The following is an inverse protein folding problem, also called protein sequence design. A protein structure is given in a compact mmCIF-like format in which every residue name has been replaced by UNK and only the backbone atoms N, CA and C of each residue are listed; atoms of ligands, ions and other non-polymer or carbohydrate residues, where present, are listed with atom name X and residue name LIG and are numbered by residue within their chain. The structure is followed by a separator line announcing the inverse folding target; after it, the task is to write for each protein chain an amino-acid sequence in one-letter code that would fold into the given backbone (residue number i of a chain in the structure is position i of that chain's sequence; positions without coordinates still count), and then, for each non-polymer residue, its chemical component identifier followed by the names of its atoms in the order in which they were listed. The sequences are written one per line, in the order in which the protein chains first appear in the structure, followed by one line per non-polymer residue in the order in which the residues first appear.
data_IF_697568083893
#
_entry.id   IF_697568083893
#
_cell.length_a   1.000
_cell.length_b   1.000
_cell.length_c   1.000
_cell.angle_alpha   90.00
_cell.angle_beta   90.00
_cell.angle_gamma   90.00
#
_symmetry.space_group_name_H-M   'P 1'
#
loop_
_entity.id
_entity.type
_entity.pdbx_description
1 polymer ?
#
# COMPACT_ATOMS: atom_id res chain seq x y z
N UNK A 1 -46.66 -6.08 -52.92
CA UNK A 1 -45.38 -6.67 -52.10
C UNK A 1 -45.05 -6.09 -51.24
N UNK A 2 -45.56 -6.41 -50.07
CA UNK A 2 -44.95 -4.96 -48.75
C UNK A 2 -43.55 -5.61 -48.03
N UNK A 3 -42.24 -5.11 -48.23
CA UNK A 3 -40.73 -5.70 -47.53
C UNK A 3 -41.37 -4.94 -46.23
N UNK A 4 -41.11 -5.69 -44.96
CA UNK A 4 -41.28 -5.65 -44.33
C UNK A 4 -39.54 -5.79 -43.59
N UNK A 5 -39.12 -4.45 -43.31
CA UNK A 5 -37.67 -3.83 -42.34
C UNK A 5 -37.89 -4.36 -41.22
N UNK A 6 -36.64 -5.20 -40.96
CA UNK A 6 -36.58 -5.92 -39.68
C UNK A 6 -35.58 -4.91 -39.02
N UNK A 7 -35.70 -4.50 -38.25
CA UNK A 7 -34.89 -3.15 -37.14
C UNK A 7 -34.54 -4.14 -35.34
N UNK A 8 -32.57 -4.79 -36.51
CA UNK A 8 -32.26 -5.26 -35.15
C UNK A 8 -31.86 -4.23 -34.19
N UNK A 9 -32.20 -3.95 -33.03
CA UNK A 9 -32.07 -3.70 -32.02
C UNK A 9 -31.26 -4.03 -31.49
N UNK A 10 -29.99 -3.28 -31.57
CA UNK A 10 -28.45 -3.53 -30.44
C UNK A 10 -28.68 -2.43 -29.39
N UNK A 11 -29.51 -3.57 -28.44
CA UNK A 11 -29.13 -3.23 -26.85
C UNK A 11 -27.87 -3.26 -26.59
N UNK A 12 -27.00 -1.63 -26.52
CA UNK A 12 -25.63 -1.98 -25.50
C UNK A 12 -26.32 -1.52 -24.36
N UNK A 13 -25.77 -3.03 -23.46
CA UNK A 13 -25.87 -3.00 -21.97
C UNK A 13 -24.53 -2.15 -21.99
N UNK A 14 -24.98 -1.21 -20.90
CA UNK A 14 -23.90 -0.50 -19.83
C UNK A 14 -24.01 -1.44 -18.84
N UNK A 15 -23.13 -2.16 -19.00
CA UNK A 15 -22.40 -3.04 -18.00
C UNK A 15 -21.96 -2.15 -16.64
N UNK A 16 -21.93 -1.78 -15.50
CA UNK A 16 -20.99 -1.19 -15.07
C UNK A 16 -20.15 -2.00 -14.63
N UNK A 17 -18.58 -1.17 -15.15
CA UNK A 17 -17.64 -1.48 -14.78
C UNK A 17 -16.90 -1.19 -13.70
N UNK A 18 -17.21 -2.48 -12.99
CA UNK A 18 -16.82 -1.94 -11.47
C UNK A 18 -15.55 -1.82 -11.11
N UNK A 19 -14.90 -0.67 -11.35
CA UNK A 19 -13.35 -0.05 -10.88
C UNK A 19 -12.83 -1.45 -9.64
N UNK A 20 -12.09 -1.87 -10.95
CA UNK A 20 -10.89 -3.24 -9.62
C UNK A 20 -10.13 -2.21 -8.76
N UNK A 21 -10.37 -1.88 -7.91
CA UNK A 21 -9.46 -1.10 -6.75
C UNK A 21 -7.66 -1.92 -6.57
N UNK A 22 -6.92 -0.82 -7.54
CA UNK A 22 -5.64 -1.72 -7.62
C UNK A 22 -4.77 -0.80 -6.95
N UNK A 23 -4.14 -1.49 -6.44
CA UNK A 23 -2.88 -0.57 -5.48
C UNK A 23 -1.64 -0.48 -5.74
N UNK A 24 -0.46 -0.41 -5.01
CA UNK A 24 0.82 -0.80 -5.50
C UNK A 24 1.45 -1.99 -5.25
N UNK A 25 1.82 -2.43 -6.74
CA UNK A 25 1.45 -4.01 -7.40
C UNK A 25 3.30 -4.29 -7.11
N UNK A 26 3.50 -5.31 -6.47
CA UNK A 26 5.03 -5.93 -6.87
C UNK A 26 5.70 -5.73 -5.08
N UNK A 27 4.80 -5.43 -3.93
CA UNK A 27 5.96 -5.10 -2.92
C UNK A 27 6.23 -6.58 -1.60
N UNK A 28 7.50 -6.75 -1.83
CA UNK A 28 7.85 -7.64 -1.18
C UNK A 28 8.12 -7.51 0.29
N UNK A 29 8.87 -6.55 0.95
CA UNK A 29 9.41 -5.55 1.69
C UNK A 29 9.06 -4.15 1.83
N UNK A 30 8.90 -3.79 3.11
CA UNK A 30 8.39 -2.25 3.26
C UNK A 30 9.79 -1.89 4.60
N UNK A 31 10.83 -1.33 4.10
CA UNK A 31 11.47 -0.64 5.13
C UNK A 31 11.16 0.55 5.64
N UNK A 32 11.04 1.33 7.30
CA UNK A 32 11.27 2.30 7.70
C UNK A 32 11.92 2.77 8.44
N UNK A 33 12.34 3.50 8.49
CA UNK A 33 13.68 4.53 9.15
C UNK A 33 13.09 5.36 9.73
N UNK A 34 13.97 6.56 10.69
CA UNK A 34 13.44 7.81 11.47
C UNK A 34 13.70 8.54 10.33
N UNK A 35 13.12 9.30 9.97
CA UNK A 35 13.58 10.27 8.74
C UNK A 35 14.48 11.82 9.48
N UNK A 36 14.44 11.79 10.81
CA UNK A 36 15.15 13.00 11.28
C UNK A 36 16.43 12.63 12.17
N UNK A 37 16.94 10.93 11.87
CA UNK A 37 17.91 10.73 12.19
C UNK A 37 17.93 10.59 14.02
N UNK A 38 16.87 10.69 14.44
CA UNK A 38 16.70 9.76 15.92
C UNK A 38 16.33 8.53 16.56
N UNK A 39 16.10 8.22 17.46
CA UNK A 39 15.02 6.94 17.87
C UNK A 39 14.36 6.53 16.59
N UNK A 40 14.56 5.10 16.07
CA UNK A 40 13.17 4.81 15.36
C UNK A 40 12.16 3.61 16.45
N UNK A 41 11.19 3.99 16.55
CA UNK A 41 10.20 3.27 17.07
C UNK A 41 9.17 3.56 16.82
N UNK A 42 8.60 2.23 16.88
CA UNK A 42 6.62 1.92 15.69
C UNK A 42 6.20 1.05 16.61
N UNK A 43 5.06 1.89 17.29
CA UNK A 43 3.73 0.75 17.67
C UNK A 43 3.17 -0.10 16.45
N UNK A 44 3.28 0.14 15.89
CA UNK A 44 2.35 -0.67 14.82
C UNK A 44 2.25 -0.37 13.26
N UNK A 45 2.56 -1.60 11.96
CA UNK A 45 2.43 -1.00 10.49
C UNK A 45 1.19 -1.64 10.07
N UNK A 46 0.60 -1.44 9.39
CA UNK A 46 -0.71 -2.48 8.89
C UNK A 46 -0.34 -1.83 6.95
N UNK A 47 -0.23 -3.31 6.90
CA UNK A 47 -0.22 -3.06 4.63
C UNK A 47 -1.33 -3.71 4.36
N UNK A 48 -2.66 -2.90 3.61
CA UNK A 48 -3.86 -3.56 3.22
C UNK A 48 -3.42 -4.03 1.95
N UNK A 49 -4.22 -5.37 1.78
CA UNK A 49 -3.85 -5.42 0.11
C UNK A 49 -5.28 -5.36 -0.15
N UNK A 50 -5.29 -5.64 -1.50
CA UNK A 50 -7.23 -5.30 -2.51
C UNK A 50 -8.24 -6.19 -1.92
N UNK A 51 -7.62 -7.22 -0.88
CA UNK A 51 -8.69 -7.62 -0.55
C UNK A 51 -8.92 -7.49 1.24
N UNK A 52 -8.92 -5.96 1.55
CA UNK A 52 -8.44 -5.25 2.58
C UNK A 52 -8.24 -6.28 3.86
N UNK A 53 -6.76 -7.03 3.55
CA UNK A 53 -6.59 -7.82 4.95
C UNK A 53 -5.52 -7.09 5.21
N UNK A 54 -4.91 -6.53 6.56
CA UNK A 54 -3.93 -6.52 6.69
C UNK A 54 -2.87 -7.45 6.71
N UNK A 55 -1.48 -7.64 5.56
CA UNK A 55 -0.64 -8.43 5.32
C UNK A 55 0.31 -8.52 6.34
N UNK A 56 0.51 -7.47 7.23
CA UNK A 56 1.61 -7.06 7.66
C UNK A 56 1.31 -7.85 9.42
N UNK A 57 0.06 -8.09 9.76
CA UNK A 57 -0.16 -8.41 11.09
C UNK A 57 -0.77 -9.64 10.81
N UNK A 58 -1.46 -10.57 9.68
CA UNK A 58 -1.93 -11.54 9.65
C UNK A 58 -1.01 -12.82 9.74
N UNK A 59 0.04 -12.50 9.96
CA UNK A 59 1.13 -13.86 9.84
C UNK A 59 1.79 -13.64 8.81
N UNK A 60 1.46 -13.42 8.16
CA UNK A 60 2.01 -13.75 6.72
C UNK A 60 3.17 -12.28 6.18
N UNK A 61 4.19 -12.01 7.51
CA UNK A 61 5.45 -11.01 7.47
C UNK A 61 5.94 -11.45 8.49
N UNK A 62 7.42 -10.70 8.41
CA UNK A 62 8.22 -11.37 9.11
C UNK A 62 8.85 -9.65 9.59
N UNK A 63 9.09 -9.18 10.87
CA UNK A 63 10.02 -8.18 11.17
C UNK A 63 11.22 -8.52 11.58
N UNK A 64 12.13 -7.48 11.16
CA UNK A 64 13.58 -7.40 11.40
C UNK A 64 13.96 -5.79 11.87
N UNK A 65 15.04 -5.81 12.69
CA UNK A 65 15.69 -4.92 12.87
C UNK A 65 17.39 -5.35 13.33
N UNK A 66 18.62 -4.65 13.05
CA UNK A 66 19.51 -4.63 13.50
C UNK A 66 19.72 -4.84 15.58
N UNK A 67 19.28 -4.16 15.98
CA UNK A 67 19.15 -4.54 17.34
C UNK A 67 17.71 -4.16 17.74
N UNK A 68 17.28 -3.98 19.75
CA UNK A 68 16.16 -3.38 20.24
C UNK A 68 16.96 -2.73 21.29
N UNK A 69 16.40 -2.13 21.74
CA UNK A 69 16.48 -1.07 23.01
C UNK A 69 16.25 -2.06 24.28
N UNK A 70 15.66 -3.22 23.97
CA UNK A 70 14.81 -3.91 25.03
C UNK A 70 14.60 -5.39 24.52
N UNK A 71 14.43 -6.77 25.15
CA UNK A 71 13.64 -7.72 25.01
C UNK A 71 12.08 -7.92 24.70
N UNK A 72 11.53 -6.79 25.05
CA UNK A 72 10.54 -7.02 24.97
C UNK A 72 10.17 -5.99 24.20
N UNK A 73 11.08 -4.78 23.42
CA UNK A 73 10.43 -3.77 22.21
C UNK A 73 11.27 -4.37 21.20
N UNK A 74 10.85 -5.61 20.68
CA UNK A 74 11.67 -6.21 19.34
C UNK A 74 10.47 -5.87 18.47
N UNK A 75 11.51 -6.23 17.04
CA UNK A 75 10.43 -6.15 15.75
C UNK A 75 9.39 -6.64 15.41
N UNK A 76 8.78 -7.39 16.10
CA UNK A 76 7.60 -8.49 16.18
C UNK A 76 6.59 -7.47 16.31
N UNK A 77 6.96 -6.48 17.41
CA UNK A 77 6.03 -6.02 17.97
C UNK A 77 5.57 -4.90 17.05
N UNK A 78 6.02 -4.52 15.94
CA UNK A 78 5.81 -3.26 14.70
C UNK A 78 4.48 -4.16 13.82
N UNK A 79 4.67 -5.15 14.05
CA UNK A 79 3.64 -6.07 12.91
C UNK A 79 2.87 -7.13 14.03
N UNK A 80 2.14 -7.07 15.18
CA UNK A 80 1.37 -7.82 16.32
C UNK A 80 -0.29 -7.76 16.65
N UNK A 81 -0.88 -6.60 15.60
CA UNK A 81 -2.07 -6.25 15.36
C UNK A 81 -1.80 -5.22 16.49
N UNK A 82 -1.53 -5.03 17.67
CA UNK A 82 -1.48 -3.51 18.70
C UNK A 82 -1.16 -2.38 18.14
N UNK A 83 -2.12 -1.76 18.14
CA UNK A 83 -2.17 -0.39 17.46
C UNK A 83 -1.92 0.94 18.52
N UNK A 84 -1.75 0.46 19.86
CA UNK A 84 -1.45 1.13 21.34
C UNK A 84 0.17 1.19 21.18
N UNK A 85 0.28 2.27 21.18
CA UNK A 85 2.06 2.49 21.27
C UNK A 85 2.57 2.70 22.82
N UNK A 86 2.57 2.23 23.75
CA UNK A 86 3.00 2.36 25.19
C UNK A 86 4.09 1.25 25.24
N UNK A 87 5.63 1.74 25.15
CA UNK A 87 6.80 1.31 25.39
C UNK A 87 6.78 0.37 26.73
N UNK A 88 6.25 1.25 28.10
CA UNK A 88 5.89 0.55 29.39
C UNK A 88 5.65 -0.80 29.18
N UNK A 89 4.80 -1.26 28.65
CA UNK A 89 3.71 -2.21 28.30
C UNK A 89 4.01 -3.01 27.13
N UNK A 90 5.16 -2.81 26.48
CA UNK A 90 6.07 -3.93 25.56
C UNK A 90 5.15 -3.77 24.64
N UNK A 91 4.56 -2.75 23.79
CA UNK A 91 4.03 -2.40 23.06
C UNK A 91 4.70 -1.69 21.25
N UNK A 92 5.57 -1.84 21.29
CA UNK A 92 6.25 -0.82 20.39
C UNK A 92 7.79 -1.90 20.12
N UNK A 93 7.86 -2.09 18.82
CA UNK A 93 9.37 -1.99 17.94
C UNK A 93 9.80 -0.61 18.88
N UNK A 94 11.31 -0.45 19.51
CA UNK A 94 12.35 0.37 19.63
C UNK A 94 13.44 -0.06 19.16
N UNK A 95 14.55 0.78 18.63
CA UNK A 95 15.96 0.46 18.02
C UNK A 95 16.88 0.61 19.79
N UNK A 96 18.56 -0.55 19.56
CA UNK A 96 19.02 -0.24 20.50
C UNK A 96 19.72 1.32 20.90
N UNK A 97 20.39 1.41 19.48
CA UNK A 97 21.20 2.76 19.60
C UNK A 97 20.59 3.93 18.56
N UNK A 98 20.84 5.08 19.42
CA UNK A 98 20.54 6.40 18.57
C UNK A 98 21.19 6.64 17.38
N UNK A 99 20.77 7.05 16.12
CA UNK A 99 21.34 7.75 15.24
C UNK A 99 22.28 6.68 14.37
N UNK A 100 21.79 6.00 14.82
CA UNK A 100 22.80 4.13 14.18
C UNK A 100 21.69 4.60 12.63
N UNK A 101 20.81 4.93 12.17
CA UNK A 101 20.55 4.83 10.70
C UNK A 101 19.55 3.66 10.72
N UNK A 102 19.31 3.14 11.71
CA UNK A 102 18.71 1.57 12.01
C UNK A 102 17.63 1.82 11.12
N UNK A 103 17.18 0.09 10.02
CA UNK A 103 16.01 -0.30 9.04
C UNK A 103 15.05 -0.93 10.00
N UNK A 104 13.62 -0.70 10.42
CA UNK A 104 12.96 -2.30 10.44
C UNK A 104 12.61 -2.23 9.03
N UNK A 105 12.92 -3.76 8.77
CA UNK A 105 12.43 -4.22 7.57
C UNK A 105 10.93 -5.40 7.98
N UNK A 106 10.30 -5.14 7.09
CA UNK A 106 9.06 -5.90 6.93
C UNK A 106 8.91 -6.57 5.67
N UNK A 107 9.01 -8.13 5.93
CA UNK A 107 8.99 -9.25 4.60
C UNK A 107 7.89 -9.85 4.74
N UNK A 108 7.56 -9.45 3.88
CA UNK A 108 5.90 -10.54 3.18
C UNK A 108 6.56 -11.71 3.11
N UNK A 109 5.87 -12.78 2.82
CA UNK A 109 6.08 -14.39 2.50
C UNK A 109 6.04 -14.45 1.25
N UNK A 110 4.65 -13.42 0.37
CA UNK A 110 4.52 -13.44 -0.76
C UNK A 110 4.67 -12.44 -1.46
N UNK A 111 5.05 -12.28 -2.49
CA UNK A 111 4.29 -10.48 -3.11
C UNK A 111 3.39 -10.09 -2.73
N UNK A 112 2.82 -8.82 -2.87
CA UNK A 112 1.60 -8.36 -2.03
C UNK A 112 1.61 -7.16 -3.41
N UNK A 113 0.24 -6.62 -3.77
CA UNK A 113 -0.41 -6.00 -4.43
C UNK A 113 -1.65 -5.12 -2.82
N UNK A 114 -0.64 -3.41 -2.44
CA UNK A 114 -1.15 -2.86 -1.28
C UNK A 114 -1.83 -1.89 -1.77
N UNK A 115 -2.93 -1.40 -1.13
CA UNK A 115 -3.88 -0.18 -1.57
C UNK A 115 -3.67 0.53 -0.31
N UNK A 116 -3.00 0.56 0.75
CA UNK A 116 -3.03 1.54 1.85
C UNK A 116 -2.40 0.92 2.77
N UNK A 117 -1.46 2.19 3.48
CA UNK A 117 -0.51 1.43 4.48
C UNK A 117 -1.25 2.74 5.63
N UNK A 118 -0.70 1.54 6.62
CA UNK A 118 -1.00 3.00 7.77
C UNK A 118 0.71 2.43 8.98
N UNK A 119 1.30 3.52 9.68
CA UNK A 119 2.01 3.67 11.00
C UNK A 119 1.35 4.21 11.94
N UNK A 120 1.88 3.52 13.31
CA UNK A 120 1.43 4.26 14.18
C UNK A 120 2.69 4.28 15.47
N UNK A 121 2.82 5.36 15.97
CA UNK A 121 3.62 6.32 16.94
C UNK A 121 3.33 5.68 18.25
N UNK A 122 5.14 5.84 19.20
CA UNK A 122 4.49 5.95 20.73
C UNK A 122 3.86 7.03 21.26
N UNK A 123 3.48 6.39 22.00
CA UNK A 123 1.87 7.41 22.80
C UNK A 123 2.05 7.59 23.92
N UNK A 124 2.99 7.31 25.02
CA UNK A 124 3.61 7.17 26.08
C UNK A 124 4.69 8.45 26.48
N UNK A 125 5.86 8.24 25.83
CA UNK A 125 6.39 9.69 25.37
C UNK A 125 7.08 9.92 23.86
N UNK A 126 7.88 10.44 23.90
CA UNK A 126 8.72 11.11 22.87
C UNK A 126 8.34 10.53 21.11
N UNK A 127 6.90 11.02 21.14
CA UNK A 127 6.34 11.18 19.97
C UNK A 127 6.70 12.20 19.07
N UNK A 128 7.35 12.94 19.46
CA UNK A 128 7.79 14.31 18.26
C UNK A 128 9.07 13.47 17.74
N UNK A 129 9.27 12.46 17.60
CA UNK A 129 10.65 11.06 17.14
C UNK A 129 9.46 10.51 15.89
N UNK A 130 8.32 10.34 15.79
CA UNK A 130 7.65 9.31 14.93
C UNK A 130 7.46 10.43 13.78
N UNK A 131 8.09 10.07 13.10
CA UNK A 131 8.58 10.84 12.01
C UNK A 131 9.71 9.89 10.66
N UNK A 132 8.81 9.04 9.87
CA UNK A 132 9.28 7.71 9.16
C UNK A 132 9.64 8.01 7.49
N UNK A 133 10.84 7.76 7.50
CA UNK A 133 10.99 7.09 5.76
C UNK A 133 10.60 5.75 5.24
N UNK A 134 9.57 5.96 4.47
CA UNK A 134 8.90 4.57 4.22
C UNK A 134 9.61 4.51 2.86
N UNK A 135 9.95 2.84 2.40
CA UNK A 135 10.94 2.30 1.45
C UNK A 135 9.21 0.71 0.82
N UNK A 136 8.95 1.33 0.10
CA UNK A 136 8.35 -0.02 -0.84
C UNK A 136 9.26 -0.97 -1.97
N UNK A 137 9.78 -2.04 -1.17
CA UNK A 137 10.47 -2.67 -2.04
C UNK A 137 10.08 -3.91 -3.03
N UNK A 138 10.47 -3.82 -4.34
CA UNK A 138 10.32 -5.40 -5.01
C UNK A 138 10.84 -6.53 -4.69
N UNK A 139 10.91 -7.92 -5.00
CA UNK A 139 11.34 -9.07 -4.94
C UNK A 139 13.16 -9.42 -5.00
N UNK A 140 13.49 -8.25 -6.17
CA UNK A 140 14.83 -7.73 -6.34
C UNK A 140 15.46 -6.60 -5.36
N UNK A 141 14.76 -5.98 -4.96
CA UNK A 141 15.34 -5.08 -3.83
C UNK A 141 14.70 -3.69 -4.17
N UNK A 142 14.12 -3.50 -5.75
CA UNK A 142 14.70 -2.26 -6.04
C UNK A 142 12.90 -1.47 -5.32
N UNK A 143 13.58 -0.25 -5.25
CA UNK A 143 12.62 0.83 -4.75
C UNK A 143 11.14 1.09 -5.55
N UNK A 144 9.66 0.05 -5.83
CA UNK A 144 8.76 1.36 -6.52
C UNK A 144 7.75 2.46 -5.84
N UNK A 145 7.91 2.25 -4.44
CA UNK A 145 7.93 3.53 -4.22
C UNK A 145 8.18 4.04 -2.54
N UNK A 146 7.99 5.33 -2.26
CA UNK A 146 8.67 6.10 -1.61
C UNK A 146 7.92 7.28 -0.62
N UNK A 147 7.97 7.29 0.39
CA UNK A 147 7.60 8.21 1.02
C UNK A 147 8.44 9.18 2.38
N UNK A 148 8.58 9.82 2.18
CA UNK A 148 9.17 10.78 2.49
C UNK A 148 8.59 12.10 4.14
N UNK A 149 9.19 11.44 5.08
CA UNK A 149 9.21 12.66 6.02
C UNK A 149 7.12 12.17 6.58
N UNK A 150 6.83 11.34 6.74
CA UNK A 150 5.93 10.20 7.10
C UNK A 150 5.25 10.67 8.55
N UNK A 151 4.46 11.73 9.12
CA UNK A 151 4.37 12.19 10.29
C UNK A 151 3.20 11.30 11.39
N UNK A 152 3.71 10.37 12.10
CA UNK A 152 3.00 10.01 13.40
C UNK A 152 3.33 10.53 14.65
N UNK A 153 3.37 11.67 14.95
CA UNK A 153 3.20 12.92 16.27
C UNK A 153 2.49 12.37 16.68
N UNK A 154 2.62 13.34 18.36
CA UNK A 154 1.53 13.78 19.25
C UNK A 154 0.67 14.19 18.06
N UNK A 155 1.31 15.24 17.83
CA UNK A 155 0.14 15.92 16.70
C UNK A 155 -0.76 15.63 15.81
N UNK A 156 -0.12 14.10 15.25
CA UNK A 156 -1.00 13.44 14.71
C UNK A 156 -1.75 12.46 15.24
N UNK A 157 -2.24 12.79 16.34
CA UNK A 157 -2.88 11.22 16.90
C UNK A 157 -1.89 10.09 17.01
N UNK A 158 -0.58 10.22 16.92
CA UNK A 158 0.32 9.34 16.89
C UNK A 158 0.15 7.83 15.53
N UNK A 159 -0.50 8.86 14.35
CA UNK A 159 -0.65 7.93 13.41
C UNK A 159 -0.83 8.26 12.14
N UNK A 160 -0.29 7.71 11.04
CA UNK A 160 -0.14 8.84 10.05
C UNK A 160 -0.77 7.39 8.79
N UNK A 161 -1.81 8.07 7.41
CA UNK A 161 -2.03 6.75 6.47
C UNK A 161 -2.00 7.39 5.67
N UNK A 162 -1.29 6.59 4.46
CA UNK A 162 -1.07 6.93 3.07
C UNK A 162 -1.75 6.08 2.39
N UNK A 163 -2.78 6.08 1.36
CA UNK A 163 -3.37 5.45 -0.07
C UNK A 163 -1.97 5.19 -0.95
N UNK A 164 -1.73 4.04 -1.31
CA UNK A 164 -1.01 3.74 -2.09
C UNK A 164 -1.40 3.99 -3.97
N UNK A 165 -0.11 4.29 -4.61
CA UNK A 165 -0.41 4.41 -5.75
C UNK A 165 -0.86 3.32 -6.72
N UNK A 166 -1.94 3.60 -7.42
CA UNK A 166 -2.28 2.37 -8.15
C UNK A 166 -1.26 2.19 -9.52
N UNK A 167 -0.54 1.39 -9.56
CA UNK A 167 0.79 0.60 -10.76
C UNK A 167 0.24 0.23 -11.58
N UNK A 168 -1.19 -0.42 -11.24
CA UNK A 168 -1.66 -1.19 -13.06
C UNK A 168 -2.29 -0.66 -13.80
N UNK A 169 -1.14 -0.07 -14.57
CA UNK A 169 -1.45 0.71 -15.94
C UNK A 169 -2.02 0.08 -16.89
N UNK A 170 -3.37 -0.49 -16.87
CA UNK A 170 -3.90 -1.07 -17.33
C UNK A 170 -4.18 0.01 -18.96
N UNK A 171 -3.74 -0.26 -19.78
CA UNK A 171 -3.66 0.31 -20.84
C UNK A 171 -4.04 1.68 -21.25
N UNK A 172 -3.25 2.49 -22.37
CA UNK A 172 -3.87 4.17 -22.24
C UNK A 172 -5.10 3.77 -23.50
N UNK A 173 -6.31 4.63 -22.25
CA UNK A 173 -6.96 5.19 -22.98
C UNK A 173 -7.12 5.81 -24.46
N UNK A 174 -6.22 5.74 -25.46
CA UNK A 174 -6.38 5.78 -26.94
C UNK A 174 -6.18 4.67 -27.68
N UNK A 175 -6.10 3.35 -27.19
CA UNK A 175 -6.13 1.76 -27.65
C UNK A 175 -7.66 1.73 -27.28
N UNK A 176 -8.19 1.79 -26.62
CA UNK A 176 -9.84 1.21 -26.01
C UNK A 176 -10.65 2.04 -27.18
N UNK A 177 -10.41 3.73 -27.33
CA UNK A 177 -11.34 4.53 -28.32
C UNK A 177 -11.02 4.28 -29.63
N UNK A 178 -9.55 4.03 -29.77
CA UNK A 178 -8.97 3.57 -31.25
C UNK A 178 -9.62 2.22 -31.42
N UNK A 179 -10.00 1.40 -30.44
CA UNK A 179 -10.89 0.12 -30.85
C UNK A 179 -13.04 -0.04 -30.89
N UNK A 180 -13.23 1.01 -30.21
CA UNK A 180 -14.31 1.75 -30.67
C UNK A 180 -14.55 2.54 -31.86
N UNK A 181 -13.81 3.10 -32.16
CA UNK A 181 -14.03 3.81 -33.26
C UNK A 181 -13.51 2.72 -34.75
N UNK A 182 -13.01 1.86 -34.64
CA UNK A 182 -12.67 1.17 -35.48
C UNK A 182 -14.33 0.32 -35.68
N UNK A 183 -14.82 -0.06 -34.47
CA UNK A 183 -15.54 -0.91 -34.60
C UNK A 183 -16.57 -0.22 -34.65
N UNK A 184 -17.59 0.85 -34.58
CA UNK A 184 -18.42 2.03 -35.56
C UNK A 184 -18.03 2.17 -36.41
N UNK A 185 -16.74 2.62 -37.52
CA UNK A 185 -16.77 2.48 -38.41
C UNK A 185 -16.52 1.00 -39.64
N UNK A 186 -16.12 0.15 -38.89
CA UNK A 186 -17.37 -1.70 -39.69
C UNK A 186 -18.23 -1.21 -39.78
N UNK A 187 -18.68 -1.42 -38.34
CA UNK A 187 -20.30 -0.83 -38.56
C UNK A 187 -20.78 -0.06 -39.77
N UNK A 188 -20.57 1.20 -39.83
CA UNK A 188 -21.09 1.91 -40.84
C UNK A 188 -21.01 1.55 -41.90
N UNK A 189 -19.41 0.63 -42.61
CA UNK A 189 -19.01 0.15 -43.32
C UNK A 189 -20.38 -0.91 -43.85
N UNK A 190 -20.53 -2.02 -43.25
CA UNK A 190 -21.40 -2.98 -43.30
C UNK A 190 -22.62 -2.74 -43.39
N UNK A 191 -23.22 -1.14 -43.28
CA UNK A 191 -24.57 -1.02 -43.57
C UNK A 191 -24.67 -0.05 -44.92
N UNK A 192 -23.63 -0.42 -45.64
CA UNK A 192 -23.74 0.49 -46.89
C UNK A 192 -23.52 -0.60 -48.08
N UNK A 193 -23.91 -2.03 -47.68
CA UNK A 193 -24.00 -2.69 -48.93
C UNK A 193 -25.15 -3.56 -48.54
#
# INVERSE_FOLDING_TARGET
MKIKKTLAALTLGFGMVSSAQAGLIGVKSIEVKNAINQWLQVAEVNAFNVGNVDVASSGNATASAPDSWSGFSTPDKAIDGVTAGNYSLGQIFHEGQDNSHDTLTIVFNDVQELISFSIFGRTDCCGERDIYDIAFLDAAGDTLFFIDNLQATATQNHTAFVELPNTNQQIPEPASLALLALGLVGLAAARRK
#
